data_IF_132951352993
#
_entry.id   IF_132951352993
#
_cell.length_a   1.000
_cell.length_b   1.000
_cell.length_c   1.000
_cell.angle_alpha   90.00
_cell.angle_beta   90.00
_cell.angle_gamma   90.00
#
_symmetry.space_group_name_H-M   'P 1'
#
loop_
_entity.id
_entity.type
_entity.pdbx_description
1 polymer ?
#
# COMPACT_ATOMS: atom_id res chain seq x y z
N UNK A 1 4.51 -37.46 5.87
CA UNK A 1 5.61 -35.84 6.08
C UNK A 1 6.32 -35.40 4.97
N UNK A 2 5.36 -34.93 4.05
CA UNK A 2 5.40 -34.31 2.97
C UNK A 2 7.38 -33.36 2.98
N UNK A 3 7.98 -33.27 2.68
CA UNK A 3 9.15 -32.64 1.81
C UNK A 3 8.54 -30.86 1.95
N UNK A 4 8.65 -30.63 3.29
CA UNK A 4 8.84 -28.94 3.15
C UNK A 4 10.26 -28.58 2.15
N UNK A 5 10.13 -27.57 1.62
CA UNK A 5 11.54 -27.12 1.13
C UNK A 5 12.22 -26.01 2.42
N UNK A 6 13.25 -27.46 2.02
CA UNK A 6 14.51 -26.80 3.33
C UNK A 6 14.53 -25.26 3.47
N UNK A 7 14.77 -24.56 4.67
CA UNK A 7 15.31 -23.86 4.84
C UNK A 7 16.79 -23.16 4.64
N UNK A 8 16.46 -22.14 3.38
CA UNK A 8 18.38 -22.41 2.25
C UNK A 8 18.90 -21.71 3.44
N UNK A 9 18.34 -20.91 4.99
CA UNK A 9 18.98 -20.07 5.62
C UNK A 9 18.96 -18.76 5.29
N UNK A 10 18.59 -18.31 3.84
CA UNK A 10 18.44 -16.77 3.09
C UNK A 10 18.37 -15.86 4.44
N UNK A 11 17.45 -15.86 4.91
CA UNK A 11 17.06 -14.69 5.92
C UNK A 11 18.02 -14.82 7.20
N UNK A 12 19.33 -15.40 7.09
CA UNK A 12 20.39 -15.31 8.23
C UNK A 12 21.38 -14.77 7.33
N UNK A 13 21.44 -14.62 5.54
CA UNK A 13 22.87 -13.85 4.75
C UNK A 13 22.34 -12.34 5.50
N UNK A 14 23.66 -11.65 5.15
CA UNK A 14 23.44 -10.10 5.66
C UNK A 14 23.00 -9.71 4.34
N UNK A 15 22.22 -8.43 4.12
CA UNK A 15 21.45 -7.93 2.79
C UNK A 15 21.95 -7.11 1.87
N UNK A 16 23.14 -7.29 2.38
CA UNK A 16 24.43 -7.26 1.07
C UNK A 16 25.17 -8.10 0.36
N UNK A 17 25.37 -9.54 1.05
CA UNK A 17 25.75 -10.60 0.25
C UNK A 17 24.41 -11.36 -0.29
N UNK A 18 22.80 -11.34 -0.28
CA UNK A 18 21.62 -11.38 -0.84
C UNK A 18 21.70 -10.52 -2.24
N UNK A 19 21.59 -9.63 -1.54
CA UNK A 19 21.72 -8.55 -3.16
C UNK A 19 22.77 -8.33 -3.89
N UNK A 20 23.98 -9.41 -3.45
CA UNK A 20 25.15 -9.35 -4.60
C UNK A 20 24.74 -10.83 -6.00
N UNK A 21 24.09 -11.33 -5.24
CA UNK A 21 23.51 -12.61 -5.64
C UNK A 21 22.26 -12.14 -6.63
N UNK A 22 21.76 -10.73 -6.61
CA UNK A 22 20.55 -10.52 -7.39
C UNK A 22 20.73 -9.45 -8.06
N UNK A 23 21.69 -9.13 -9.18
CA UNK A 23 22.32 -7.48 -9.24
C UNK A 23 20.76 -6.82 -10.24
N UNK A 24 21.12 -6.08 -10.14
CA UNK A 24 20.04 -4.88 -11.49
C UNK A 24 20.10 -4.92 -12.43
N UNK A 25 19.77 -6.26 -13.51
CA UNK A 25 19.58 -6.23 -15.10
C UNK A 25 19.05 -5.79 -15.94
N UNK A 26 17.73 -5.12 -15.46
CA UNK A 26 16.69 -4.66 -15.90
C UNK A 26 16.44 -2.90 -16.24
N UNK A 27 16.36 -2.35 -17.49
CA UNK A 27 15.84 -1.28 -17.08
C UNK A 27 15.02 -0.84 -16.86
N UNK A 28 15.11 0.05 -15.70
CA UNK A 28 13.46 0.85 -15.60
C UNK A 28 13.13 1.89 -15.85
N UNK A 29 12.10 2.41 -16.36
CA UNK A 29 11.60 3.43 -16.64
C UNK A 29 10.90 4.41 -15.32
N UNK A 30 10.88 5.43 -15.33
CA UNK A 30 9.87 6.80 -14.58
C UNK A 30 8.22 6.76 -14.74
N UNK A 31 8.31 6.33 -16.41
CA UNK A 31 7.13 6.66 -17.17
C UNK A 31 6.44 5.06 -16.97
N UNK A 32 5.51 4.72 -15.81
CA UNK A 32 4.24 3.92 -16.14
C UNK A 32 3.58 3.54 -17.10
N UNK A 33 3.21 2.84 -17.69
CA UNK A 33 1.64 2.80 -18.43
C UNK A 33 0.27 2.88 -17.39
N UNK A 34 -0.14 3.63 -17.11
CA UNK A 34 -1.20 4.54 -16.25
C UNK A 34 -2.69 4.31 -16.96
N UNK A 35 -4.06 3.11 -16.14
CA UNK A 35 -4.98 3.14 -17.00
C UNK A 35 -6.19 3.01 -15.57
N UNK A 36 -7.51 2.62 -15.68
CA UNK A 36 -8.45 2.88 -15.57
C UNK A 36 -8.65 1.21 -15.00
N UNK A 37 -8.80 0.50 -13.82
CA UNK A 37 -9.55 -0.95 -13.73
C UNK A 37 -10.95 -0.86 -13.00
N UNK A 38 -12.27 -0.80 -13.33
CA UNK A 38 -13.37 -1.54 -12.85
C UNK A 38 -13.42 -2.36 -11.83
N UNK A 39 -13.75 -1.95 -11.04
CA UNK A 39 -14.15 -2.72 -9.70
C UNK A 39 -15.63 -3.13 -9.97
N UNK A 40 -16.01 -4.36 -9.22
CA UNK A 40 -17.46 -4.80 -9.01
C UNK A 40 -18.42 -4.11 -8.72
N UNK A 41 -18.43 -2.90 -8.43
CA UNK A 41 -19.39 -1.68 -8.01
C UNK A 41 -19.41 -0.66 -8.78
N UNK A 42 -18.83 -1.00 -9.97
CA UNK A 42 -18.81 0.47 -11.07
C UNK A 42 -18.02 0.93 -11.15
N UNK A 43 -16.99 1.25 -10.05
CA UNK A 43 -15.62 2.23 -9.00
C UNK A 43 -14.68 1.76 -10.33
N UNK A 44 -13.37 2.80 -10.30
CA UNK A 44 -12.76 3.06 -11.21
C UNK A 44 -11.67 3.50 -10.35
N UNK A 45 -10.29 2.03 -10.30
CA UNK A 45 -9.56 2.70 -9.36
C UNK A 45 -7.82 2.45 -10.64
N UNK A 46 -7.63 3.73 -10.29
CA UNK A 46 -6.28 4.40 -11.41
C UNK A 46 -5.17 3.63 -10.85
N UNK A 47 -4.41 3.02 -11.57
CA UNK A 47 -3.09 1.93 -11.76
C UNK A 47 -1.94 2.26 -12.72
N UNK A 48 -0.84 2.67 -12.10
CA UNK A 48 0.15 2.61 -12.73
C UNK A 48 1.20 1.47 -12.88
N UNK A 49 1.13 1.28 -14.13
CA UNK A 49 2.14 -0.59 -14.27
C UNK A 49 3.49 -0.20 -14.82
N UNK A 50 4.64 -0.57 -14.05
CA UNK A 50 5.95 -0.32 -14.42
C UNK A 50 6.25 -1.91 -14.83
N UNK A 51 7.04 -2.11 -15.81
CA UNK A 51 7.24 -3.49 -16.02
C UNK A 51 8.78 -3.58 -17.16
N UNK A 52 10.08 -4.02 -16.53
CA UNK A 52 10.96 -3.92 -16.62
C UNK A 52 11.35 -4.16 -18.87
N UNK A 53 12.19 -3.68 -18.80
CA UNK A 53 12.74 -3.49 -20.61
C UNK A 53 14.14 -4.59 -20.42
N UNK A 54 14.31 -5.36 -21.55
CA UNK A 54 15.61 -5.66 -21.71
C UNK A 54 16.72 -4.35 -22.23
N UNK A 55 17.98 -4.91 -22.54
CA UNK A 55 18.85 -3.53 -22.77
C UNK A 55 18.88 -2.88 -24.46
N UNK A 56 17.86 -3.62 -24.88
CA UNK A 56 17.62 -3.58 -26.32
C UNK A 56 15.96 -2.17 -25.96
N UNK A 57 15.15 -2.33 -24.92
CA UNK A 57 14.11 -1.67 -25.04
C UNK A 57 13.06 -2.68 -24.90
N UNK A 58 12.99 -3.78 -25.25
CA UNK A 58 12.33 -4.84 -25.10
C UNK A 58 11.44 -5.16 -24.03
N UNK A 59 9.97 -5.16 -24.09
CA UNK A 59 9.27 -5.25 -22.28
C UNK A 59 9.30 -7.34 -22.16
N UNK A 60 9.63 -7.25 -20.76
CA UNK A 60 9.59 -8.89 -20.82
C UNK A 60 8.64 -9.15 -20.05
N UNK A 61 8.59 -10.40 -20.42
CA UNK A 61 7.17 -11.18 -19.91
C UNK A 61 7.14 -12.11 -18.94
N UNK A 62 5.81 -12.48 -18.24
CA UNK A 62 5.82 -13.62 -17.62
C UNK A 62 6.80 -13.11 -16.19
N UNK A 63 6.37 -12.06 -15.93
CA UNK A 63 7.01 -10.96 -14.15
C UNK A 63 6.54 -11.84 -12.76
N UNK A 64 6.81 -11.88 -12.19
CA UNK A 64 6.28 -11.84 -10.55
C UNK A 64 6.14 -10.29 -10.75
N UNK A 65 5.03 -10.39 -9.79
CA UNK A 65 3.99 -9.15 -9.63
C UNK A 65 4.52 -8.38 -8.29
N UNK A 66 4.99 -7.44 -7.96
CA UNK A 66 4.56 -6.46 -6.68
C UNK A 66 3.79 -5.17 -6.89
N UNK A 67 2.49 -5.46 -5.68
CA UNK A 67 1.77 -4.32 -5.79
C UNK A 67 1.69 -3.56 -4.23
N UNK A 68 1.39 -2.04 -5.06
CA UNK A 68 1.13 -1.14 -4.00
C UNK A 68 0.08 -0.58 -3.81
N UNK A 69 -0.75 -0.67 -2.64
CA UNK A 69 -1.66 -0.08 -2.45
C UNK A 69 -1.58 1.10 -1.83
N UNK A 70 -2.13 2.52 -1.87
CA UNK A 70 -1.77 3.39 -1.53
C UNK A 70 -2.75 5.07 -1.72
N UNK A 71 -2.62 5.26 -0.52
CA UNK A 71 -3.73 6.66 -0.27
C UNK A 71 -2.99 8.17 -0.99
N UNK A 72 -1.41 7.97 -1.06
CA UNK A 72 -0.71 9.52 -0.65
C UNK A 72 0.13 9.13 -2.62
N UNK A 73 -1.16 9.25 -3.61
CA UNK A 73 -1.12 8.73 -4.71
C UNK A 73 0.31 8.07 -5.68
N UNK A 74 -0.62 6.97 -6.61
CA UNK A 74 0.13 6.55 -7.05
C UNK A 74 1.52 7.31 -8.08
N UNK A 75 0.87 8.69 -8.56
CA UNK A 75 1.82 9.20 -9.35
C UNK A 75 1.49 10.86 -9.17
N UNK A 76 2.65 11.87 -8.85
CA UNK A 76 1.85 13.22 -8.71
C UNK A 76 1.70 13.71 -10.02
N UNK A 77 1.13 14.48 -11.02
CA UNK A 77 1.40 15.67 -11.80
C UNK A 77 2.64 16.50 -11.58
N UNK A 78 3.45 16.56 -12.54
CA UNK A 78 4.48 17.95 -12.54
C UNK A 78 4.18 18.84 -12.81
N UNK A 79 4.48 19.99 -12.39
CA UNK A 79 4.33 21.37 -12.92
C UNK A 79 5.35 21.43 -14.18
N UNK A 80 5.26 22.41 -15.42
CA UNK A 80 5.54 22.30 -16.48
C UNK A 80 6.82 23.31 -16.68
N UNK A 81 7.45 23.65 -15.60
CA UNK A 81 8.72 24.27 -15.59
C UNK A 81 9.59 23.46 -14.15
N UNK A 82 8.96 21.99 -13.80
CA UNK A 82 9.83 20.99 -13.25
C UNK A 82 11.41 20.56 -13.77
N UNK A 83 12.00 20.50 -13.16
CA UNK A 83 13.47 19.51 -13.64
C UNK A 83 13.35 18.18 -13.83
N UNK A 84 14.21 17.24 -14.53
CA UNK A 84 14.00 16.35 -14.98
C UNK A 84 14.48 15.08 -13.60
N UNK A 85 15.39 15.89 -12.86
CA UNK A 85 15.43 15.55 -11.45
C UNK A 85 14.27 15.26 -10.37
N UNK A 86 12.97 15.80 -10.51
CA UNK A 86 11.57 16.18 -10.28
C UNK A 86 11.45 13.84 -10.02
N UNK A 87 10.77 14.03 -9.09
CA UNK A 87 10.16 12.17 -9.18
C UNK A 87 8.55 12.47 -8.71
N UNK A 88 7.97 12.03 -9.50
CA UNK A 88 6.42 12.01 -9.70
C UNK A 88 6.01 11.17 -8.81
N UNK A 89 6.89 9.65 -9.04
CA UNK A 89 6.15 8.58 -7.78
C UNK A 89 7.02 8.43 -6.42
N UNK A 90 6.78 9.71 -5.70
CA UNK A 90 7.08 9.74 -4.27
C UNK A 90 7.32 8.19 -3.65
N UNK A 91 5.82 7.92 -3.35
CA UNK A 91 5.26 6.94 -2.42
C UNK A 91 6.25 5.60 -3.19
N UNK A 92 6.39 5.48 -4.53
CA UNK A 92 6.80 4.11 -4.98
C UNK A 92 7.95 4.08 -5.79
N UNK A 93 8.71 5.20 -5.90
CA UNK A 93 10.21 5.39 -6.59
C UNK A 93 10.93 4.60 -6.55
N UNK A 94 11.16 4.32 -4.73
CA UNK A 94 12.15 3.47 -4.09
C UNK A 94 11.83 1.74 -4.67
N UNK A 95 10.84 1.48 -4.24
CA UNK A 95 9.86 0.13 -4.88
C UNK A 95 10.46 -0.02 -6.65
N UNK A 96 10.24 0.90 -6.89
CA UNK A 96 10.38 0.65 -8.46
C UNK A 96 11.64 0.23 -8.86
N UNK A 97 12.58 1.02 -8.67
CA UNK A 97 14.02 1.63 -8.68
C UNK A 97 14.72 -0.12 -8.38
N UNK A 98 14.03 -0.44 -7.30
CA UNK A 98 14.47 -2.01 -6.80
C UNK A 98 13.81 -2.94 -7.16
N UNK A 99 12.78 -3.08 -7.32
CA UNK A 99 12.32 -4.42 -7.86
C UNK A 99 12.21 -4.49 -9.63
N UNK A 100 11.72 -2.91 -10.13
CA UNK A 100 11.27 -3.45 -11.54
C UNK A 100 13.08 -3.91 -11.95
N UNK A 101 13.98 -3.09 -11.80
CA UNK A 101 15.61 -3.36 -12.19
C UNK A 101 15.55 -4.93 -11.81
N UNK A 102 15.16 -5.93 -11.29
CA UNK A 102 15.58 -6.80 -10.77
C UNK A 102 14.54 -8.09 -11.21
N UNK A 103 13.80 -7.68 -12.43
CA UNK A 103 12.66 -8.95 -12.98
C UNK A 103 11.79 -8.78 -12.99
N UNK A 104 10.97 -7.97 -11.68
CA UNK A 104 9.95 -8.11 -11.06
C UNK A 104 8.58 -6.60 -11.89
N UNK A 105 7.66 -6.94 -12.32
CA UNK A 105 6.38 -5.91 -12.51
C UNK A 105 6.02 -5.33 -11.25
N UNK A 106 6.20 -3.87 -11.27
CA UNK A 106 5.67 -2.99 -10.16
C UNK A 106 4.53 -2.44 -10.57
N UNK A 107 3.02 -2.86 -9.55
CA UNK A 107 2.11 -1.77 -10.37
C UNK A 107 1.54 -1.04 -8.78
N UNK A 108 1.30 0.08 -9.14
CA UNK A 108 0.69 1.22 -7.72
C UNK A 108 -0.43 1.37 -8.25
N UNK A 109 -1.73 1.59 -7.07
CA UNK A 109 -2.47 1.76 -7.04
C UNK A 109 -3.43 2.78 -6.71
N UNK A 110 -3.75 3.80 -6.63
CA UNK A 110 -4.58 4.77 -5.69
C UNK A 110 -5.60 4.06 -5.20
N UNK A 111 -5.70 3.67 -3.65
CA UNK A 111 -6.92 2.94 -3.23
C UNK A 111 -8.71 3.90 -3.74
N UNK A 112 -9.38 3.46 -3.00
CA UNK A 112 -10.20 3.94 -3.77
C UNK A 112 -10.86 5.07 -3.10
N UNK A 113 -11.14 6.28 -3.71
CA UNK A 113 -11.37 7.56 -3.28
C UNK A 113 -10.26 8.19 -2.85
N UNK A 114 -9.12 7.98 -3.54
CA UNK A 114 -7.93 8.63 -3.42
C UNK A 114 -7.04 9.06 -4.93
N UNK A 115 -6.38 10.14 -4.84
CA UNK A 115 -5.38 10.26 -6.37
C UNK A 115 -6.49 10.79 -7.44
N UNK A 116 -6.00 9.43 -8.46
CA UNK A 116 -6.84 9.78 -9.39
C UNK A 116 -8.17 8.09 -9.63
N UNK A 117 -8.50 7.81 -8.48
CA UNK A 117 -9.17 6.76 -8.22
C UNK A 117 -10.32 7.21 -7.95
N UNK A 118 -11.51 6.78 -8.37
CA UNK A 118 -13.43 7.24 -8.16
C UNK A 118 -13.54 6.39 -6.61
N UNK A 119 -14.72 6.95 -6.77
CA UNK A 119 -15.41 6.30 -5.35
C UNK A 119 -14.93 7.47 -3.78
N UNK A 120 -15.84 7.01 -2.70
CA UNK A 120 -15.61 7.23 -1.27
C UNK A 120 -14.53 6.54 -0.50
N UNK A 121 -14.01 7.01 0.57
CA UNK A 121 -13.13 6.32 1.51
C UNK A 121 -14.21 6.50 2.27
N UNK A 122 -15.05 5.19 3.17
CA UNK A 122 -15.50 5.38 4.24
C UNK A 122 -15.03 4.96 5.88
N UNK A 123 -14.06 5.20 5.77
CA UNK A 123 -12.85 4.56 6.89
C UNK A 123 -11.56 4.59 6.35
N UNK A 124 -10.40 3.92 7.16
CA UNK A 124 -9.05 3.59 6.91
C UNK A 124 -9.61 1.93 6.55
N UNK A 125 -8.94 1.92 5.73
CA UNK A 125 -8.70 0.22 5.02
C UNK A 125 -10.00 -0.57 5.06
N UNK A 126 -11.05 0.13 4.52
CA UNK A 126 -12.87 -0.71 4.30
C UNK A 126 -12.41 -2.16 3.99
N UNK A 127 -13.92 -3.10 4.59
CA UNK A 127 -13.83 -3.79 3.62
C UNK A 127 -13.89 -4.08 2.11
N UNK A 128 -14.24 -2.68 1.60
CA UNK A 128 -14.39 -2.36 0.26
C UNK A 128 -13.08 -2.22 -0.29
N UNK A 129 -12.23 -1.85 0.15
CA UNK A 129 -10.90 -2.17 -0.18
C UNK A 129 -10.45 -3.17 -0.27
N UNK A 130 -10.44 -4.04 0.72
CA UNK A 130 -10.19 -5.20 1.05
C UNK A 130 -10.65 -6.27 -0.26
N UNK A 131 -11.75 -6.02 -0.40
CA UNK A 131 -12.21 -6.46 -2.21
C UNK A 131 -11.90 -5.98 -3.39
N UNK A 132 -11.67 -4.90 -3.15
CA UNK A 132 -10.93 -3.97 -4.60
C UNK A 132 -9.42 -4.50 -4.17
N UNK A 133 -8.74 -4.86 -3.62
CA UNK A 133 -7.42 -5.10 -3.63
C UNK A 133 -7.11 -6.65 -4.13
N UNK A 134 -8.12 -7.63 -3.76
CA UNK A 134 -8.57 -8.78 -4.50
C UNK A 134 -8.69 -8.63 -6.22
N UNK A 135 -9.65 -7.85 -6.28
CA UNK A 135 -10.10 -7.81 -7.90
C UNK A 135 -8.93 -7.25 -8.64
N UNK A 136 -7.72 -6.26 -7.93
CA UNK A 136 -6.95 -5.89 -8.68
C UNK A 136 -5.82 -7.06 -8.76
N UNK A 137 -5.97 -7.96 -8.20
CA UNK A 137 -5.07 -8.88 -8.25
C UNK A 137 -5.56 -10.27 -9.31
N UNK A 138 -6.24 -10.47 -9.45
CA UNK A 138 -7.61 -11.28 -10.51
C UNK A 138 -6.96 -10.27 -12.05
N UNK A 139 -7.76 -8.67 -11.85
CA UNK A 139 -6.54 -8.60 -13.08
C UNK A 139 -5.15 -8.40 -13.07
N UNK A 140 -4.55 -8.02 -12.36
CA UNK A 140 -2.91 -8.52 -12.65
C UNK A 140 -2.30 -9.93 -13.16
N UNK A 141 -2.92 -10.87 -12.85
CA UNK A 141 -3.45 -12.47 -13.38
C UNK A 141 -3.43 -12.19 -14.82
N UNK A 142 -4.45 -11.96 -15.32
CA UNK A 142 -4.84 -11.86 -16.69
C UNK A 142 -3.90 -10.67 -17.77
N UNK A 143 -2.69 -10.59 -17.25
CA UNK A 143 -1.88 -9.53 -17.61
C UNK A 143 -0.99 -10.68 -18.73
N UNK A 144 -0.71 -10.12 -19.94
CA UNK A 144 0.51 -11.12 -20.55
C UNK A 144 1.97 -11.08 -19.93
N UNK A 145 2.24 -9.52 -19.09
CA UNK A 145 3.18 -9.68 -18.79
C UNK A 145 3.65 -10.58 -17.40
N UNK A 146 2.83 -10.74 -16.47
CA UNK A 146 2.62 -11.40 -15.23
C UNK A 146 2.95 -13.29 -15.57
N UNK A 147 3.42 -13.52 -14.32
CA UNK A 147 3.52 -15.11 -14.33
C UNK A 147 2.50 -15.73 -13.59
N UNK A 148 0.99 -14.81 -12.77
CA UNK A 148 0.52 -14.98 -12.01
C UNK A 148 1.00 -15.49 -10.20
N UNK A 149 2.19 -14.94 -10.18
CA UNK A 149 2.55 -14.67 -8.77
C UNK A 149 2.76 -13.65 -8.79
N UNK A 150 2.05 -12.86 -6.97
CA UNK A 150 1.66 -11.51 -6.80
C UNK A 150 2.44 -11.64 -5.08
N UNK A 151 3.50 -10.24 -4.75
CA UNK A 151 4.09 -9.87 -3.67
C UNK A 151 3.51 -8.73 -3.51
N UNK A 152 3.21 -8.36 -1.79
CA UNK A 152 2.57 -6.69 -1.96
C UNK A 152 3.72 -6.50 -0.83
N UNK A 153 3.82 -5.14 -0.35
CA UNK A 153 5.14 -4.29 0.42
C UNK A 153 4.78 -2.99 0.75
N UNK A 154 4.75 -2.66 1.76
CA UNK A 154 4.75 -1.02 1.87
C UNK A 154 4.93 -0.81 3.48
N UNK A 155 5.38 0.70 3.88
CA UNK A 155 5.33 1.29 5.00
C UNK A 155 3.74 1.89 5.60
N UNK A 156 3.80 1.67 6.45
CA UNK A 156 2.63 2.39 7.49
C UNK A 156 1.04 1.74 6.82
N UNK A 157 0.41 2.64 6.20
CA UNK A 157 -1.00 2.25 5.75
C UNK A 157 -0.85 1.37 4.38
N UNK A 158 0.26 1.33 3.37
CA UNK A 158 0.52 0.56 2.51
C UNK A 158 1.05 -1.14 2.55
N UNK A 159 1.74 -1.15 4.25
CA UNK A 159 2.22 -2.14 5.00
C UNK A 159 0.95 -3.15 4.88
N UNK A 160 0.37 -2.50 5.60
CA UNK A 160 -1.53 -2.61 6.96
C UNK A 160 -2.48 -2.99 4.83
N UNK A 161 -2.53 -2.65 3.84
CA UNK A 161 -2.94 -2.50 2.54
C UNK A 161 -2.50 -4.24 2.19
N UNK A 162 -1.10 -4.58 2.39
CA UNK A 162 -0.21 -5.67 2.32
C UNK A 162 -1.03 -6.92 2.91
N UNK A 163 -1.06 -7.10 4.11
CA UNK A 163 -1.84 -7.71 4.86
C UNK A 163 -3.76 -7.84 4.65
N UNK A 164 -3.91 -6.74 4.53
CA UNK A 164 -5.60 -7.16 3.80
C UNK A 164 -5.56 -7.78 2.62
N UNK A 165 -4.94 -6.93 1.59
CA UNK A 165 -4.29 -8.28 0.66
C UNK A 165 -4.29 -9.81 0.54
N UNK A 166 -3.48 -9.96 1.42
CA UNK A 166 -3.34 -11.94 2.00
C UNK A 166 -4.51 -12.27 2.24
N UNK A 167 -5.21 -11.57 3.46
CA UNK A 167 -6.38 -12.07 4.50
C UNK A 167 -7.73 -12.24 3.10
N UNK A 168 -7.66 -11.92 1.46
CA UNK A 168 -8.44 -12.61 0.55
C UNK A 168 -8.28 -13.94 0.41
N UNK A 169 -7.21 -14.65 0.26
CA UNK A 169 -6.94 -15.85 0.56
C UNK A 169 -6.77 -15.97 -1.00
N UNK A 170 -6.67 -14.92 -1.53
CA UNK A 170 -5.75 -15.19 -3.55
C UNK A 170 -5.13 -15.89 -3.71
N UNK A 171 -5.01 -17.11 -4.37
CA UNK A 171 -3.80 -18.02 -4.79
C UNK A 171 -2.80 -17.52 -5.24
N UNK A 172 -3.00 -16.36 -6.45
CA UNK A 172 -1.91 -15.61 -6.56
C UNK A 172 -0.65 -14.80 -5.92
N UNK A 173 -1.27 -14.38 -4.24
CA UNK A 173 -0.87 -13.83 -3.32
C UNK A 173 0.39 -15.33 -2.72
N UNK A 174 1.81 -14.76 -2.85
CA UNK A 174 2.65 -15.15 -2.56
C UNK A 174 3.68 -15.00 -1.68
N UNK A 175 4.00 -13.86 -1.11
CA UNK A 175 4.39 -13.18 0.04
C UNK A 175 3.99 -11.84 0.05
N UNK A 176 4.11 -11.58 1.72
CA UNK A 176 3.99 -10.00 1.81
C UNK A 176 4.74 -9.73 2.44
N UNK A 177 5.32 -8.19 2.73
CA UNK A 177 5.68 -7.53 3.90
C UNK A 177 5.51 -6.51 4.15
N UNK A 178 4.77 -6.36 5.47
CA UNK A 178 4.10 -5.45 6.30
C UNK A 178 5.29 -4.82 6.73
N UNK A 179 5.36 -3.51 6.54
CA UNK A 179 6.51 -2.48 7.44
C UNK A 179 6.22 -1.21 7.95
N UNK A 180 6.51 -1.10 8.96
CA UNK A 180 5.95 -0.37 10.27
C UNK A 180 4.12 -0.12 10.59
N UNK A 181 3.61 -0.76 10.15
CA UNK A 181 2.71 -1.10 10.31
C UNK A 181 1.46 -1.45 11.28
N UNK A 182 0.16 -1.29 11.50
CA UNK A 182 -0.73 -1.85 12.64
C UNK A 182 -1.40 -3.27 12.31
N UNK A 183 -1.65 -4.18 13.14
CA UNK A 183 -2.19 -5.10 13.04
C UNK A 183 -3.81 -5.28 13.66
N UNK A 184 -3.46 -4.61 14.47
CA UNK A 184 -5.34 -3.99 15.68
C UNK A 184 -5.00 -2.42 15.18
N UNK A 185 -5.71 -1.84 14.66
CA UNK A 185 -5.83 -0.26 14.14
C UNK A 185 -6.25 0.36 15.63
N UNK A 186 -7.15 -0.33 16.32
CA UNK A 186 -7.69 0.54 17.61
C UNK A 186 -6.45 0.06 18.59
N UNK A 187 -5.73 -0.66 18.40
CA UNK A 187 -4.79 -0.74 19.60
C UNK A 187 -3.51 -0.17 19.05
N UNK A 188 -3.10 -0.82 17.99
CA UNK A 188 -1.43 0.07 17.55
C UNK A 188 -1.85 1.46 17.00
N UNK A 189 -2.96 1.89 16.86
CA UNK A 189 -2.65 3.39 16.37
C UNK A 189 -4.24 4.50 16.73
N UNK A 190 -5.13 4.05 17.21
CA UNK A 190 -6.03 5.37 17.47
C UNK A 190 -5.98 5.45 19.30
N UNK A 191 -5.73 4.34 20.24
CA UNK A 191 -5.73 3.75 21.51
C UNK A 191 -4.49 3.22 21.70
N UNK A 192 -3.47 3.50 21.27
CA UNK A 192 -2.09 2.82 21.94
C UNK A 192 -2.35 2.63 23.54
N UNK A 193 -2.11 2.00 24.35
CA UNK A 193 -2.41 2.00 26.10
C UNK A 193 -3.39 2.12 26.26
N UNK A 194 -4.67 2.22 25.39
CA UNK A 194 -6.21 2.79 26.16
C UNK A 194 -5.99 4.78 25.38
N UNK A 195 -5.21 5.21 25.37
CA UNK A 195 -5.07 6.69 25.30
C UNK A 195 -5.49 6.93 23.57
N UNK A 196 -6.04 8.07 23.58
CA UNK A 196 -6.83 8.69 22.37
C UNK A 196 -5.21 9.27 21.41
N UNK A 197 -5.03 8.94 20.42
CA UNK A 197 -3.43 9.42 19.97
C UNK A 197 -4.15 10.75 18.70
N UNK A 198 -4.76 11.91 19.94
CA UNK A 198 -5.84 12.76 18.83
C UNK A 198 -4.86 13.90 18.04
N UNK A 199 -3.67 13.64 18.26
CA UNK A 199 -2.69 14.71 17.57
C UNK A 199 -2.20 14.23 16.04
N UNK A 200 -2.20 12.70 16.12
CA UNK A 200 -1.77 11.79 15.23
C UNK A 200 -3.21 12.06 13.89
N UNK A 201 -4.19 11.94 15.08
CA UNK A 201 -5.29 11.87 13.92
C UNK A 201 -5.59 12.98 13.21
N UNK A 202 -5.46 14.09 13.74
CA UNK A 202 -5.91 15.87 13.33
C UNK A 202 -4.17 15.94 12.58
N UNK A 203 -3.38 15.52 12.61
CA UNK A 203 -2.05 15.61 11.39
C UNK A 203 -2.01 14.50 10.76
N UNK A 204 -2.82 13.88 10.17
CA UNK A 204 -3.30 12.76 9.41
C UNK A 204 -4.08 12.94 8.52
N UNK A 205 -5.04 13.32 9.45
CA UNK A 205 -6.68 14.22 8.34
C UNK A 205 -6.23 15.66 7.90
N UNK A 206 -5.30 16.55 8.38
CA UNK A 206 -4.54 17.76 7.58
C UNK A 206 -4.18 16.82 6.05
N UNK A 207 -3.26 16.05 6.14
CA UNK A 207 -2.29 15.52 4.89
C UNK A 207 -3.37 14.62 4.26
N UNK A 208 -4.56 13.99 4.80
CA UNK A 208 -5.54 13.25 3.99
C UNK A 208 -6.28 14.22 3.06
N UNK A 209 -6.64 15.73 4.16
CA UNK A 209 -7.48 16.62 3.22
C UNK A 209 -6.82 17.05 1.67
N UNK A 210 -5.43 17.36 2.12
CA UNK A 210 -4.45 18.06 0.94
C UNK A 210 -4.52 17.00 -0.09
N UNK A 211 -4.38 15.76 0.22
CA UNK A 211 -4.43 14.48 -1.33
C UNK A 211 -5.29 14.37 -2.17
N UNK A 212 -6.94 14.18 -1.05
CA UNK A 212 -8.19 14.04 -1.39
C UNK A 212 -9.05 14.77 -1.93
N UNK A 213 -8.18 16.29 -1.54
CA UNK A 213 -9.14 17.27 -2.67
C UNK A 213 -8.35 17.73 -3.54
N UNK A 214 -6.93 17.18 -4.08
CA UNK A 214 -5.94 17.84 -4.97
C UNK A 214 -5.06 18.71 -4.80
N UNK A 215 -4.93 19.32 -3.32
CA UNK A 215 -4.68 20.47 -2.53
C UNK A 215 -2.88 20.25 -2.65
N UNK A 216 -2.45 20.69 -3.74
CA UNK A 216 -0.41 20.18 -3.45
C UNK A 216 0.26 21.65 -3.04
N UNK A 217 -0.41 22.46 -2.92
CA UNK A 217 0.16 23.73 -2.24
C UNK A 217 0.38 23.51 -0.54
N UNK A 218 -0.55 22.64 -0.10
CA UNK A 218 -0.94 22.39 1.48
C UNK A 218 -0.10 21.10 1.70
N UNK A 219 0.88 20.62 0.78
CA UNK A 219 1.65 19.04 0.64
C UNK A 219 3.19 19.94 1.67
N UNK A 220 3.74 20.98 0.98
CA UNK A 220 5.03 21.87 1.32
C UNK A 220 5.21 21.15 2.58
N UNK A 221 4.41 21.10 3.54
CA UNK A 221 4.53 21.04 5.42
C UNK A 221 5.03 20.02 5.87
N UNK A 222 4.51 18.89 4.86
CA UNK A 222 4.81 17.41 5.39
C UNK A 222 5.97 17.16 4.75
N UNK A 223 7.43 16.33 5.50
CA UNK A 223 8.57 16.11 4.71
C UNK A 223 8.74 15.24 3.88
N UNK A 224 7.72 14.55 3.17
CA UNK A 224 8.30 13.75 1.89
C UNK A 224 7.76 14.39 0.87
N UNK A 225 6.86 15.62 0.86
CA UNK A 225 6.54 16.52 -0.34
C UNK A 225 6.78 17.57 -0.39
N UNK A 226 8.01 17.74 0.10
CA UNK A 226 8.86 19.20 -0.32
C UNK A 226 9.09 19.61 -1.43
N UNK A 227 9.07 18.91 -2.87
CA UNK A 227 9.28 19.14 -3.65
C UNK A 227 8.01 20.05 -4.63
N UNK A 228 8.44 21.51 -4.50
CA UNK A 228 8.08 22.38 -4.94
C UNK A 228 6.81 22.72 -6.58
N UNK A 229 7.37 21.11 -7.25
CA UNK A 229 7.08 21.05 -8.58
C UNK A 229 5.78 19.95 -8.82
N UNK A 230 5.36 19.48 -7.29
CA UNK A 230 4.74 18.43 -7.65
C UNK A 230 3.30 19.16 -7.33
N UNK A 231 2.19 19.02 -8.35
CA UNK A 231 0.83 20.10 -8.52
C UNK A 231 -0.37 19.19 -8.51
N UNK A 232 -0.20 17.60 -7.33
CA UNK A 232 -1.91 16.92 -7.48
C UNK A 232 -1.57 15.74 -8.05
N UNK A 233 -2.70 14.97 -8.05
CA UNK A 233 -2.69 13.50 -8.25
C UNK A 233 -2.08 13.92 -10.46
N UNK A 234 -1.39 12.32 -10.73
CA UNK A 234 -1.60 12.66 -12.31
C UNK A 234 -3.03 12.07 -13.10
N UNK A 235 -3.13 12.09 -14.02
CA UNK A 235 -3.92 11.48 -14.43
C UNK A 235 -3.48 10.22 -15.08
N UNK A 236 -5.08 9.54 -15.60
CA UNK A 236 -4.59 8.17 -16.12
C UNK A 236 -4.40 8.44 -17.63
N UNK A 237 -3.70 7.64 -18.60
CA UNK A 237 -3.12 8.02 -19.67
C UNK A 237 -4.37 8.24 -20.76
N UNK A 238 -5.51 7.33 -20.62
CA UNK A 238 -6.98 8.05 -21.09
C UNK A 238 -7.04 9.33 -21.07
N UNK A 239 -7.24 9.72 -19.80
CA UNK A 239 -7.55 11.09 -19.84
C UNK A 239 -6.50 12.58 -19.51
N UNK A 240 -6.18 12.17 -20.79
CA UNK A 240 -5.07 13.99 -21.30
C UNK A 240 -5.68 14.81 -20.91
N UNK A 241 -7.13 14.88 -20.97
CA UNK A 241 -7.29 16.37 -20.51
C UNK A 241 -7.91 16.75 -19.13
N UNK A 242 -7.70 15.37 -18.24
CA UNK A 242 -7.90 15.47 -16.54
C UNK A 242 -9.67 15.50 -16.14
N UNK A 243 -10.52 15.09 -17.63
CA UNK A 243 -11.74 15.33 -17.05
C UNK A 243 -12.36 14.24 -15.76
N UNK A 244 -11.33 13.13 -16.31
CA UNK A 244 -12.00 12.06 -15.67
C UNK A 244 -11.24 12.19 -13.95
N UNK A 245 -10.29 12.87 -13.55
CA UNK A 245 -9.45 12.95 -12.42
C UNK A 245 -10.33 14.20 -11.60
N UNK A 246 -10.90 15.16 -12.38
CA UNK A 246 -11.73 16.09 -11.85
C UNK A 246 -13.07 15.83 -11.42
N UNK A 247 -13.36 14.37 -11.76
CA UNK A 247 -14.77 13.85 -11.25
C UNK A 247 -14.36 12.82 -10.10
N UNK A 248 -13.76 12.22 -10.01
CA UNK A 248 -12.76 11.86 -8.95
C UNK A 248 -12.42 12.62 -8.26
N UNK A 249 -11.88 13.69 -8.05
CA UNK A 249 -11.39 14.24 -7.07
C UNK A 249 -13.16 15.28 -6.33
N UNK A 250 -14.19 15.53 -7.08
CA UNK A 250 -15.54 15.53 -6.52
C UNK A 250 -15.98 14.43 -6.29
N UNK A 251 -16.00 13.42 -6.26
CA UNK A 251 -16.12 12.40 -5.44
C UNK A 251 -15.35 11.87 -3.86
N UNK A 252 -14.53 12.20 -4.27
CA UNK A 252 -13.03 12.60 -3.01
C UNK A 252 -14.11 13.64 -1.57
N UNK A 253 -14.96 14.71 -1.99
CA UNK A 253 -15.52 15.50 -1.00
C UNK A 253 -16.30 14.67 -0.22
N UNK A 254 -16.74 13.28 -0.28
CA UNK A 254 -17.58 12.37 0.61
C UNK A 254 -16.74 11.78 1.77
N UNK A 255 -15.24 11.55 1.19
CA UNK A 255 -14.38 11.14 2.15
C UNK A 255 -14.55 11.46 3.33
N UNK A 256 -14.14 10.00 4.44
CA UNK A 256 -14.76 10.32 6.22
C UNK A 256 -13.07 11.04 6.89
N UNK A 257 -13.84 12.02 8.17
CA UNK A 257 -12.54 12.74 8.80
C UNK A 257 -12.09 12.00 9.53
N UNK A 258 -10.74 11.64 10.26
CA UNK A 258 -10.25 10.99 10.72
C UNK A 258 -10.28 11.26 12.59
N UNK A 259 -10.00 12.54 12.29
CA UNK A 259 -10.68 12.69 14.13
C UNK A 259 -11.99 12.65 14.63
N UNK A 260 -13.16 12.76 13.64
CA UNK A 260 -14.80 12.40 13.82
C UNK A 260 -14.73 10.70 13.85
N UNK A 261 -14.20 10.17 13.00
CA UNK A 261 -14.19 8.44 12.53
C UNK A 261 -13.97 7.61 13.74
N UNK A 262 -12.59 8.32 14.50
CA UNK A 262 -11.73 7.56 15.20
C UNK A 262 -12.53 7.43 16.89
N UNK A 263 -13.07 8.73 16.91
CA UNK A 263 -14.54 9.26 18.29
C UNK A 263 -15.27 8.26 18.41
N UNK A 264 -16.05 7.69 17.24
CA UNK A 264 -16.90 6.62 17.12
C UNK A 264 -16.44 5.31 17.71
N UNK A 265 -14.93 4.97 18.11
CA UNK A 265 -15.27 3.85 18.29
C UNK A 265 -14.73 3.59 19.99
N UNK A 266 -15.14 4.08 20.56
CA UNK A 266 -15.07 4.52 22.32
C UNK A 266 -13.95 3.17 22.67
N UNK A 267 -14.91 1.87 21.99
CA UNK A 267 -14.45 0.48 22.91
C UNK A 267 -13.69 0.00 21.62
N UNK A 268 -13.20 -1.17 21.87
CA UNK A 268 -12.38 -2.07 21.01
C UNK A 268 -13.34 -2.85 20.44
N UNK A 269 -13.91 -3.36 19.14
CA UNK A 269 -14.90 -3.96 18.73
C UNK A 269 -16.20 -3.93 18.91
N UNK A 270 -16.71 -2.47 19.58
CA UNK A 270 -17.45 -1.99 19.65
C UNK A 270 -18.23 -1.64 18.24
N UNK A 271 -19.48 -2.15 18.23
CA UNK A 271 -20.21 -1.59 16.66
C UNK A 271 -20.59 0.05 17.00
N UNK A 272 -21.19 0.16 15.51
CA UNK A 272 -21.65 1.77 15.51
C UNK A 272 -22.96 1.68 15.50
N UNK A 273 -23.47 2.56 16.39
CA UNK A 273 -24.92 3.19 16.62
C UNK A 273 -25.90 2.40 15.86
N UNK A 274 -25.37 3.17 14.12
CA UNK A 274 -26.33 2.74 12.95
C UNK A 274 -25.90 1.79 12.45
N UNK A 275 -24.84 1.09 12.19
CA UNK A 275 -24.41 0.52 11.53
C UNK A 275 -23.51 -0.99 12.80
N UNK A 276 -24.31 -1.92 13.66
CA UNK A 276 -23.27 -2.53 14.52
C UNK A 276 -22.22 -3.96 14.01
N UNK A 277 -22.64 -4.07 12.77
CA UNK A 277 -21.59 -5.10 11.93
C UNK A 277 -20.21 -4.30 11.56
N UNK A 278 -20.15 -3.01 11.53
CA UNK A 278 -19.15 -2.46 11.34
C UNK A 278 -18.77 -1.83 13.20
N UNK A 279 -17.25 -2.39 13.25
CA UNK A 279 -16.63 -1.61 14.45
C UNK A 279 -15.10 -1.75 14.09
N UNK A 280 -14.15 -1.16 14.85
CA UNK A 280 -12.60 -1.16 14.79
C UNK A 280 -12.17 -2.41 14.17
N UNK A 281 -12.85 -3.53 14.82
CA UNK A 281 -11.92 -4.84 14.10
C UNK A 281 -12.08 -5.05 12.06
N UNK A 282 -13.32 -4.36 11.37
CA UNK A 282 -13.49 -4.11 10.17
C UNK A 282 -12.15 -2.85 9.68
N UNK A 283 -11.74 -2.48 10.10
CA UNK A 283 -10.37 -1.77 9.35
C UNK A 283 -9.38 -2.24 10.04
N UNK A 284 -8.92 -3.43 10.46
CA UNK A 284 -7.97 -3.93 11.37
C UNK A 284 -7.58 -5.16 10.73
N UNK A 285 -6.51 -5.66 10.25
CA UNK A 285 -6.22 -6.85 9.85
C UNK A 285 -6.00 -7.93 10.42
N UNK A 286 -5.84 -8.30 11.88
CA UNK A 286 -6.37 -9.07 12.48
C UNK A 286 -7.93 -10.47 12.34
N UNK A 287 -8.60 -9.20 12.47
CA UNK A 287 -10.04 -9.74 12.05
C UNK A 287 -9.96 -10.19 10.72
N UNK A 288 -9.42 -10.42 10.11
CA UNK A 288 -9.56 -11.67 8.53
C UNK A 288 -8.21 -11.90 8.80
N UNK A 289 -7.67 -12.33 9.62
CA UNK A 289 -6.33 -13.19 9.69
C UNK A 289 -6.27 -14.84 9.05
N UNK A 290 -7.86 -15.31 9.64
CA UNK A 290 -8.05 -16.52 9.24
C UNK A 290 -8.46 -16.81 8.02
N UNK A 291 -8.46 -15.52 6.55
CA UNK A 291 -8.72 -15.58 4.87
C UNK A 291 -6.89 -15.85 5.12
N UNK A 292 -5.62 -15.73 5.54
CA UNK A 292 -4.05 -15.63 5.04
C UNK A 292 -3.83 -17.00 5.07
N UNK A 293 -3.43 -17.51 3.48
CA UNK A 293 -3.26 -18.47 3.55
C UNK A 293 -2.22 -19.34 3.82
N UNK A 294 -2.05 -20.42 4.35
CA UNK A 294 -0.76 -20.79 5.18
C UNK A 294 0.61 -21.05 4.26
N UNK A 295 0.44 -21.09 2.64
CA UNK A 295 1.48 -21.09 2.14
C UNK A 295 2.30 -19.87 1.60
N UNK A 296 1.67 -18.58 2.15
CA UNK A 296 2.01 -16.77 2.03
C UNK A 296 2.82 -16.89 2.96
N UNK A 297 4.11 -16.03 2.81
CA UNK A 297 5.41 -15.85 3.31
C UNK A 297 5.14 -14.50 3.75
N UNK A 298 4.98 -14.68 5.12
CA UNK A 298 5.18 -13.13 5.61
C UNK A 298 6.42 -12.50 6.92
N UNK A 299 7.04 -11.66 6.12
CA UNK A 299 7.80 -10.49 6.27
C UNK A 299 7.58 -9.11 7.05
N UNK A 300 7.68 -9.24 8.26
CA UNK A 300 6.87 -8.28 9.35
C UNK A 300 8.26 -7.23 9.71
N UNK A 301 7.93 -6.66 9.66
CA UNK A 301 9.53 -5.39 9.81
C UNK A 301 8.53 -4.24 10.75
N UNK A 302 9.46 -3.91 11.75
CA UNK A 302 9.11 -2.49 12.42
C UNK A 302 10.25 -1.58 13.52
N UNK A 303 10.08 -0.62 14.24
CA UNK A 303 10.86 -0.21 14.77
C UNK A 303 10.25 0.39 15.99
N UNK A 304 11.09 -0.12 17.07
CA UNK A 304 11.09 0.06 18.82
C UNK A 304 10.71 1.68 18.84
N UNK A 305 11.04 2.56 18.22
CA UNK A 305 11.26 4.22 18.15
C UNK A 305 10.09 4.70 17.55
N UNK A 306 9.06 3.45 16.74
CA UNK A 306 7.78 3.97 16.08
C UNK A 306 6.72 4.33 17.20
N UNK A 307 6.60 5.85 16.97
CA UNK A 307 5.49 6.55 17.65
C UNK A 307 4.13 5.98 18.23
N UNK A 308 3.78 4.98 17.35
CA UNK A 308 2.61 4.07 17.54
C UNK A 308 2.86 2.84 18.11
N UNK A 309 1.77 1.95 18.22
CA UNK A 309 1.46 0.76 18.64
C UNK A 309 2.21 -0.55 17.46
N UNK A 310 3.01 0.01 16.28
CA UNK A 310 2.93 -0.45 15.50
C UNK A 310 4.40 -1.79 15.75
N UNK A 311 5.43 -1.65 16.51
CA UNK A 311 6.08 -2.63 16.90
C UNK A 311 5.58 -3.72 17.73
N UNK A 312 4.17 -3.44 18.27
CA UNK A 312 3.35 -4.65 19.31
C UNK A 312 2.57 -4.85 18.35
N UNK A 313 1.87 -4.42 16.84
CA UNK A 313 1.38 -4.75 15.88
C UNK A 313 2.72 -5.76 15.35
N UNK A 314 3.56 -5.61 14.51
CA UNK A 314 4.14 -6.83 14.37
C UNK A 314 4.40 -7.78 14.87
N UNK A 315 4.58 -7.89 16.35
CA UNK A 315 4.83 -9.18 17.11
C UNK A 315 3.33 -9.73 17.13
N UNK A 316 2.07 -8.78 17.26
CA UNK A 316 1.27 -9.79 16.80
C UNK A 316 0.61 -10.34 16.15
N UNK A 317 1.23 -9.83 14.97
CA UNK A 317 0.89 -10.69 13.54
C UNK A 317 1.73 -12.16 13.40
N UNK A 318 2.76 -11.59 14.03
CA UNK A 318 4.05 -12.60 13.99
C UNK A 318 3.47 -13.90 14.76
N UNK A 319 2.91 -13.54 16.08
CA UNK A 319 2.54 -14.91 17.16
C UNK A 319 1.19 -15.04 16.78
N UNK A 320 0.33 -14.09 15.68
CA UNK A 320 -1.50 -14.79 15.27
C UNK A 320 -1.22 -15.78 14.43
N UNK A 321 0.10 -15.25 13.07
CA UNK A 321 -0.53 -15.78 11.80
C UNK A 321 0.55 -17.78 11.77
N UNK A 322 -0.52 -18.11 11.53
CA UNK A 322 -0.02 -19.89 11.69
C UNK A 322 1.09 -19.91 10.61
N UNK A 323 1.63 -19.14 9.33
CA UNK A 323 2.48 -19.66 8.08
C UNK A 323 3.69 -19.87 8.76
N UNK A 324 4.36 -20.96 8.30
CA UNK A 324 5.49 -21.44 8.33
C UNK A 324 6.46 -20.52 8.15
N UNK A 325 6.42 -19.95 7.19
CA UNK A 325 7.51 -19.08 6.54
C UNK A 325 7.09 -17.38 6.47
N UNK A 326 7.35 -17.11 7.94
CA UNK A 326 7.14 -16.05 9.02
C UNK A 326 7.87 -15.60 9.19
N UNK A 327 8.42 -14.12 9.04
CA UNK A 327 9.73 -13.48 9.55
C UNK A 327 9.09 -12.29 10.40
N UNK A 328 10.35 -12.11 11.74
CA UNK A 328 10.22 -10.45 12.27
C UNK A 328 11.51 -10.01 12.66
N UNK A 329 11.16 -8.37 11.98
CA UNK A 329 12.79 -7.83 12.23
C UNK A 329 12.46 -6.70 13.28
N UNK A 330 12.74 -6.37 13.89
CA UNK A 330 12.40 -5.22 14.68
C UNK A 330 13.97 -4.57 15.24
N UNK A 331 14.03 -3.14 14.74
CA UNK A 331 15.16 -2.63 15.25
C UNK A 331 15.30 -1.48 15.42
N UNK A 332 16.16 -0.47 15.95
CA UNK A 332 15.94 1.16 17.04
C UNK A 332 15.85 2.20 15.31
N UNK A 333 14.50 1.79 14.84
CA UNK A 333 14.00 2.70 14.07
C UNK A 333 12.59 3.82 14.04
N UNK A 334 12.73 4.69 13.94
CA UNK A 334 11.79 5.37 14.10
C UNK A 334 10.32 5.13 12.95
N UNK A 335 9.16 5.74 12.67
CA UNK A 335 7.95 5.19 11.19
C UNK A 335 9.37 5.47 9.90
N UNK A 336 9.59 4.59 9.45
CA UNK A 336 9.68 4.30 8.16
C UNK A 336 11.71 3.73 7.79
N UNK A 337 12.20 3.87 9.04
CA UNK A 337 13.77 3.63 9.10
C UNK A 337 14.73 4.56 7.91
#
# INVERSE_FOLDING_TARGET
MSDLPRDDGGWRMLPQDYLAQRPSTYASSRQPRSCYVAMRDGVRLAVDVYVPSDSAGVRIERLPTIVIFTPYYRRFALRSDAPQSSEPSVSASRYRDFFVRRGYALIVVDVRGTGASFGVREGFRSPKERDDYREIVDWIVEQRWSNGAVGATGISYVGAAADFLASTGHPAVKAIAPLFSVWDTYGDHYYPGGLLLNRLAETYDELMIALDHGRGELLGKFAYYKDPHLSGPAPVDEDGEGVLLKAALTEHLGNFHMPDFIREFAFKEEGLPYDAGFSSASFSPYAYSHGVRSDVAVYSVSGWMDGAGYSNGAIARFLSLPNPKRHLLLGPWDHGA
#
